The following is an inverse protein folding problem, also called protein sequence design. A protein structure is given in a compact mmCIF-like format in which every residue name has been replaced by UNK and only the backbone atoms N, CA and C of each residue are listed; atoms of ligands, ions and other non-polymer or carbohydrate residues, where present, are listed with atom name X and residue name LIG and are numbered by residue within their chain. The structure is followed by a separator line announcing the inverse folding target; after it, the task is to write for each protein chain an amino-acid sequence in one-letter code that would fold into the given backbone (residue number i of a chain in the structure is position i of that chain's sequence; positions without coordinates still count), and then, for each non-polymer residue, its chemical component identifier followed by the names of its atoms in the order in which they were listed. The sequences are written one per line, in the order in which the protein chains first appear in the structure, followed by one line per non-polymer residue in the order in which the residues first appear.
data_IF_009483294228
#
_entry.id   IF_009483294228
#
_cell.length_a   1.000
_cell.length_b   1.000
_cell.length_c   1.000
_cell.angle_alpha   90.00
_cell.angle_beta   90.00
_cell.angle_gamma   90.00
#
_symmetry.space_group_name_H-M   'P 1'
#
loop_
_entity.id
_entity.type
_entity.pdbx_description
1 polymer ?
#
# COMPACT_ATOMS: atom_id res chain seq x y z
N UNK A 1 -14.82 -20.51 8.89
CA UNK A 1 -14.30 -20.16 9.27
C UNK A 1 -13.43 -19.35 9.08
N UNK A 2 -14.23 -18.63 8.80
CA UNK A 2 -13.07 -17.84 8.71
C UNK A 2 -12.33 -18.11 8.78
N UNK A 3 -11.33 -19.45 8.45
CA UNK A 3 -10.07 -19.92 7.98
C UNK A 3 -9.00 -18.84 7.61
N UNK A 4 -9.97 -18.14 6.86
CA UNK A 4 -9.32 -17.59 5.87
C UNK A 4 -8.66 -16.05 6.29
N UNK A 5 -9.60 -15.66 7.16
CA UNK A 5 -9.00 -14.08 7.45
C UNK A 5 -8.47 -14.63 9.24
N UNK A 6 -8.34 -15.81 9.48
CA UNK A 6 -7.44 -15.55 10.22
C UNK A 6 -5.64 -15.77 9.99
N UNK A 7 -5.57 -16.36 8.52
CA UNK A 7 -4.50 -16.56 7.64
C UNK A 7 -4.18 -15.26 6.97
N UNK A 8 -4.85 -14.07 7.26
CA UNK A 8 -4.73 -13.26 6.21
C UNK A 8 -4.06 -11.87 7.33
N UNK A 9 -2.86 -11.87 7.02
CA UNK A 9 -2.19 -10.62 8.24
C UNK A 9 -2.48 -9.24 7.73
N UNK A 10 -3.72 -9.10 6.94
CA UNK A 10 -3.63 -7.57 6.81
C UNK A 10 -5.22 -7.22 7.18
N UNK A 11 -5.99 -8.66 7.71
CA UNK A 11 -7.15 -8.69 8.22
C UNK A 11 -7.55 -7.49 9.06
N UNK A 12 -8.13 -6.42 9.42
CA UNK A 12 -8.32 -5.12 9.77
C UNK A 12 -7.02 -4.06 10.15
N UNK A 13 -6.37 -4.23 9.23
CA UNK A 13 -5.74 -3.45 8.40
C UNK A 13 -6.06 -2.33 7.51
N UNK A 14 -6.23 -1.29 7.77
CA UNK A 14 -6.87 -0.27 6.79
C UNK A 14 -5.56 0.04 5.50
N UNK A 15 -5.92 0.23 4.37
CA UNK A 15 -5.31 0.47 3.27
C UNK A 15 -4.44 1.82 4.05
N UNK A 16 -4.75 2.59 4.44
CA UNK A 16 -4.87 4.13 4.46
C UNK A 16 -3.31 4.21 5.35
N UNK A 17 -3.38 2.97 6.54
CA UNK A 17 -2.35 2.48 7.40
C UNK A 17 -1.16 1.92 6.47
N UNK A 18 -1.47 0.93 6.23
CA UNK A 18 -0.71 0.34 5.23
C UNK A 18 0.05 1.61 4.69
N UNK A 19 -0.59 2.24 3.63
CA UNK A 19 0.21 3.09 2.72
C UNK A 19 1.39 4.21 3.73
N UNK A 20 0.70 4.38 4.87
CA UNK A 20 1.27 5.44 5.63
C UNK A 20 2.34 5.31 6.25
N UNK A 21 2.38 3.76 6.50
CA UNK A 21 3.69 2.88 7.15
C UNK A 21 4.82 2.62 6.24
N UNK A 22 4.11 2.12 5.22
CA UNK A 22 5.13 2.60 3.85
C UNK A 22 6.08 3.66 3.54
N UNK A 23 5.16 4.78 3.83
CA UNK A 23 5.70 6.04 3.76
C UNK A 23 6.78 6.54 4.77
N UNK A 24 6.29 5.89 5.76
CA UNK A 24 7.36 6.17 6.96
C UNK A 24 8.46 5.71 7.11
N UNK A 25 8.37 4.07 6.27
CA UNK A 25 9.38 3.49 6.42
C UNK A 25 10.40 3.71 4.98
N UNK A 26 9.69 4.24 3.97
CA UNK A 26 10.55 4.21 2.55
C UNK A 26 10.67 5.74 2.46
N UNK A 27 9.96 6.58 2.75
CA UNK A 27 9.79 7.58 2.05
C UNK A 27 9.12 7.50 0.69
N UNK A 28 8.37 8.97 0.17
CA UNK A 28 7.98 8.39 -1.40
C UNK A 28 8.42 8.18 -2.21
N UNK A 29 9.90 9.05 -2.88
CA UNK A 29 11.08 8.35 -3.51
C UNK A 29 11.42 7.07 -3.90
N UNK A 30 11.65 6.34 -2.25
CA UNK A 30 11.50 5.49 -2.72
C UNK A 30 10.71 4.21 -2.90
N UNK A 31 9.46 4.43 -2.61
CA UNK A 31 8.23 4.01 -2.91
C UNK A 31 7.76 4.25 -4.00
N UNK A 32 7.94 4.91 -4.80
CA UNK A 32 7.75 5.06 -5.88
C UNK A 32 8.50 4.56 -6.95
N UNK A 33 10.02 3.99 -6.27
CA UNK A 33 10.98 3.24 -7.02
C UNK A 33 10.54 1.74 -7.14
N UNK A 34 10.18 1.48 -5.51
CA UNK A 34 9.64 0.06 -6.06
C UNK A 34 8.56 -0.40 -6.88
N UNK A 35 7.70 0.43 -6.44
CA UNK A 35 5.96 0.70 -6.93
C UNK A 35 5.85 1.68 -8.30
N UNK A 36 6.27 1.60 -8.92
CA UNK A 36 6.41 2.47 -10.14
C UNK A 36 5.08 2.69 -10.41
N UNK A 37 4.24 3.40 -9.98
CA UNK A 37 2.98 4.16 -10.00
C UNK A 37 2.63 5.85 -10.35
N UNK A 38 2.00 6.55 -11.08
CA UNK A 38 2.00 7.80 -11.15
C UNK A 38 1.61 8.18 -9.95
N UNK A 39 0.75 7.69 -8.82
CA UNK A 39 0.30 8.69 -7.71
C UNK A 39 1.55 8.41 -6.49
N UNK A 40 2.91 7.95 -6.93
CA UNK A 40 3.95 7.88 -5.83
C UNK A 40 4.94 8.59 -6.57
N UNK A 41 4.93 8.55 -7.43
CA UNK A 41 6.27 9.98 -8.55
C UNK A 41 5.58 10.90 -8.83
N UNK A 42 4.17 11.55 -9.00
CA UNK A 42 3.81 13.17 -9.14
C UNK A 42 2.98 13.56 -8.14
N UNK A 43 4.18 13.96 -7.45
CA UNK A 43 3.05 15.23 -6.69
C UNK A 43 2.41 14.41 -5.67
N UNK A 44 3.24 13.13 -4.74
CA UNK A 44 2.39 12.50 -4.05
C UNK A 44 1.93 12.62 -2.95
N UNK A 45 0.73 12.24 -2.70
CA UNK A 45 0.14 12.51 -1.21
C UNK A 45 -1.14 11.34 -0.90
N UNK A 46 -0.88 10.98 0.48
CA UNK A 46 -1.85 9.93 1.08
C UNK A 46 -3.02 9.91 0.17
N UNK A 47 -4.00 11.32 0.30
CA UNK A 47 -5.06 11.63 -0.17
C UNK A 47 -5.42 10.72 -2.19
N UNK A 48 -4.16 11.26 -3.05
CA UNK A 48 -4.60 11.30 -4.20
C UNK A 48 -4.15 9.62 -4.36
N UNK A 49 -2.82 9.16 -3.69
CA UNK A 49 -2.28 7.74 -3.74
C UNK A 49 -3.94 6.75 -2.85
N UNK A 50 -4.34 7.06 -1.86
CA UNK A 50 -5.22 5.99 -1.97
C UNK A 50 -6.42 6.18 -2.74
N UNK A 51 -6.77 7.45 -3.59
CA UNK A 51 -7.85 7.73 -4.09
C UNK A 51 -7.36 6.60 -5.50
N UNK A 52 -6.25 6.63 -5.97
CA UNK A 52 -5.76 5.16 -7.07
C UNK A 52 -6.30 4.18 -6.44
N UNK A 53 -5.54 4.11 -5.81
CA UNK A 53 -5.42 2.44 -5.42
C UNK A 53 -6.64 1.80 -4.55
N UNK A 54 -7.46 2.26 -4.54
CA UNK A 54 -8.76 1.64 -4.24
C UNK A 54 -9.70 1.88 -5.52
N UNK A 55 -9.41 2.11 -6.62
CA UNK A 55 -9.81 1.90 -7.75
C UNK A 55 -8.82 0.77 -8.69
N UNK A 56 -7.58 0.44 -8.29
CA UNK A 56 -6.79 -0.29 -9.01
C UNK A 56 -6.15 -1.24 -8.63
N UNK A 57 -7.31 -2.73 -8.25
CA UNK A 57 -6.55 -3.33 -7.76
C UNK A 57 -5.20 -4.14 -7.85
N UNK A 58 -4.47 -4.14 -9.05
CA UNK A 58 -3.03 -4.75 -9.38
C UNK A 58 -2.11 -3.70 -8.92
N UNK A 59 -2.15 -2.45 -8.33
CA UNK A 59 -1.79 -1.35 -7.70
C UNK A 59 -1.44 -1.63 -6.17
N UNK A 60 -2.94 -1.79 -5.46
CA UNK A 60 -3.14 -2.16 -4.25
C UNK A 60 -2.71 -3.26 -3.80
N UNK A 61 -2.60 -4.24 -4.69
CA UNK A 61 -1.67 -5.29 -4.00
C UNK A 61 -0.41 -5.48 -4.45
N UNK A 62 0.23 -4.46 -4.77
CA UNK A 62 1.70 -4.68 -4.83
C UNK A 62 2.08 -3.69 -3.40
N UNK A 63 1.16 -2.90 -3.03
CA UNK A 63 1.16 -2.14 -2.15
C UNK A 63 1.41 -3.21 -0.88
N UNK A 64 0.03 -4.01 -0.64
CA UNK A 64 -0.22 -4.63 0.25
C UNK A 64 0.97 -6.22 0.23
N UNK A 65 1.36 -6.55 -0.71
CA UNK A 65 2.38 -6.99 -0.69
C UNK A 65 3.81 -6.67 -0.22
N UNK A 66 4.12 -5.65 -0.55
CA UNK A 66 5.37 -5.15 -0.13
C UNK A 66 5.50 -4.72 1.57
N UNK A 67 3.93 -4.31 2.32
CA UNK A 67 4.00 -4.11 3.10
C UNK A 67 3.72 -5.39 4.31
N UNK A 68 3.70 -6.45 3.62
CA UNK A 68 3.73 -7.77 4.28
C UNK A 68 5.64 -8.05 4.34
N UNK A 69 5.74 -7.80 3.48
CA UNK A 69 7.51 -8.04 3.37
C UNK A 69 8.30 -6.95 3.92
N UNK A 70 7.77 -5.78 4.33
CA UNK A 70 8.21 -5.11 5.27
C UNK A 70 8.27 -5.36 6.72
N UNK A 71 6.98 -5.50 6.88
CA UNK A 71 6.47 -5.89 8.14
C UNK A 71 5.97 -7.14 8.62
#
# INVERSE_FOLDING_TARGET
MSGEQKNNPLHGVKLADILEALVAEYGWEELGYRIDIRCFNYDPSIKSSLKFLRRTPWAREKVERLYLKTF
#
